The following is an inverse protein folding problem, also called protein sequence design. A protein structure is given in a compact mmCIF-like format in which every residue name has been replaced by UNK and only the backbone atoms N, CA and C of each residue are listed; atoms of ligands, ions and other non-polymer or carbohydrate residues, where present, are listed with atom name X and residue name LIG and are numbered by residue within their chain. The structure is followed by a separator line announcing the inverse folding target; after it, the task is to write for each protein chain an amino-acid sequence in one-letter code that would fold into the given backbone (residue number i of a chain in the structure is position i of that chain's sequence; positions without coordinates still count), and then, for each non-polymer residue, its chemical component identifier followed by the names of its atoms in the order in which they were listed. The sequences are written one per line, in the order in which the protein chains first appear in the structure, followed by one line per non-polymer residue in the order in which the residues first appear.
data_IF_153858797373
#
_entry.id   IF_153858797373
#
_cell.length_a   1.000
_cell.length_b   1.000
_cell.length_c   1.000
_cell.angle_alpha   90.00
_cell.angle_beta   90.00
_cell.angle_gamma   90.00
#
_symmetry.space_group_name_H-M   'P 1'
#
loop_
_entity.id
_entity.type
_entity.pdbx_description
1 polymer ?
#
# COMPACT_ATOMS: atom_id res chain seq x y z
N UNK A 1 -11.61 20.12 -60.82
CA UNK A 1 -10.80 21.00 -62.16
C UNK A 1 -12.43 20.84 -62.87
N UNK A 2 -13.21 22.44 -62.76
CA UNK A 2 -14.51 22.39 -63.78
C UNK A 2 -14.59 23.45 -64.92
N UNK A 3 -15.00 22.56 -66.64
CA UNK A 3 -14.46 23.39 -67.50
C UNK A 3 -16.18 24.44 -67.62
N UNK A 4 -15.83 25.40 -67.80
CA UNK A 4 -17.33 26.27 -67.88
C UNK A 4 -17.02 27.14 -69.10
N UNK A 5 -17.96 26.74 -70.31
CA UNK A 5 -17.73 27.28 -71.55
C UNK A 5 -19.31 28.60 -71.55
N UNK A 6 -18.58 29.77 -71.68
CA UNK A 6 -19.35 31.20 -71.82
C UNK A 6 -20.28 30.99 -72.99
N UNK A 7 -21.46 31.87 -73.23
CA UNK A 7 -21.75 31.75 -74.80
C UNK A 7 -21.19 32.84 -75.78
N UNK A 8 -20.16 32.97 -75.44
CA UNK A 8 -19.16 33.31 -76.56
C UNK A 8 -17.99 32.39 -76.94
N UNK A 9 -18.24 31.10 -76.73
CA UNK A 9 -17.02 29.95 -76.78
C UNK A 9 -16.16 30.16 -76.18
N UNK A 10 -15.56 30.84 -75.01
CA UNK A 10 -14.39 30.70 -74.23
C UNK A 10 -14.70 30.08 -73.40
N UNK A 11 -13.46 29.20 -73.05
CA UNK A 11 -12.91 28.09 -71.99
C UNK A 11 -12.64 28.74 -71.15
N UNK A 12 -13.28 28.68 -69.53
CA UNK A 12 -12.60 28.83 -68.43
C UNK A 12 -12.56 27.91 -67.39
N UNK A 13 -11.15 28.14 -66.88
CA UNK A 13 -10.82 27.13 -66.02
C UNK A 13 -10.96 27.34 -64.34
N UNK A 14 -11.92 26.84 -63.48
CA UNK A 14 -11.75 27.44 -62.01
C UNK A 14 -11.03 26.05 -61.17
N UNK A 15 -9.99 26.35 -60.60
CA UNK A 15 -9.80 25.70 -59.65
C UNK A 15 -9.86 26.19 -58.17
N UNK A 16 -10.47 25.05 -57.30
CA UNK A 16 -10.69 26.00 -56.16
C UNK A 16 -9.54 24.72 -55.13
N UNK A 17 -8.59 25.68 -54.35
CA UNK A 17 -7.53 25.33 -53.45
C UNK A 17 -7.86 25.23 -51.86
N UNK A 18 -7.98 24.40 -51.50
CA UNK A 18 -8.89 24.75 -49.89
C UNK A 18 -7.32 24.13 -49.26
N UNK A 19 -6.76 25.26 -48.71
CA UNK A 19 -5.37 24.89 -47.68
C UNK A 19 -5.98 23.98 -46.60
N UNK A 20 -5.39 22.69 -46.58
CA UNK A 20 -5.87 21.93 -45.24
C UNK A 20 -4.69 21.27 -44.07
N UNK A 21 -3.47 22.37 -44.57
CA UNK A 21 -2.36 22.36 -43.28
C UNK A 21 -2.92 21.94 -42.02
N UNK A 22 -3.44 23.48 -41.75
CA UNK A 22 -3.72 23.53 -40.20
C UNK A 22 -4.79 21.88 -39.74
N UNK A 23 -5.95 21.44 -40.31
CA UNK A 23 -6.47 20.22 -40.41
C UNK A 23 -5.29 19.10 -40.13
N UNK A 24 -4.45 18.82 -41.18
CA UNK A 24 -3.34 17.87 -40.99
C UNK A 24 -2.76 18.06 -39.98
N UNK A 25 -2.44 18.86 -39.28
CA UNK A 25 -1.44 19.49 -38.35
C UNK A 25 -2.17 18.91 -36.66
N UNK A 26 -3.79 19.41 -36.71
CA UNK A 26 -4.47 18.83 -35.58
C UNK A 26 -4.71 17.63 -36.17
N UNK A 27 -5.00 16.82 -36.89
CA UNK A 27 -4.92 15.20 -36.42
C UNK A 27 -3.89 14.75 -36.64
N UNK A 28 -2.50 15.29 -37.15
CA UNK A 28 -1.66 14.30 -36.34
C UNK A 28 -1.59 14.67 -34.95
N UNK A 29 -1.03 15.64 -34.83
CA UNK A 29 -1.91 16.12 -33.06
C UNK A 29 -2.33 15.29 -31.83
N UNK A 30 -3.55 14.93 -32.73
CA UNK A 30 -4.38 14.32 -31.83
C UNK A 30 -4.76 12.37 -32.16
N UNK A 31 -3.49 12.42 -33.15
CA UNK A 31 -2.92 11.27 -33.42
C UNK A 31 -1.91 10.75 -32.40
N UNK A 32 -1.44 11.29 -32.08
CA UNK A 32 0.13 11.79 -31.25
C UNK A 32 -0.38 11.68 -30.09
N UNK A 33 -1.39 12.45 -29.49
CA UNK A 33 -2.16 12.23 -28.14
C UNK A 33 -2.64 10.94 -27.91
N UNK A 34 -3.76 10.41 -28.88
CA UNK A 34 -4.18 9.14 -28.45
C UNK A 34 -3.28 7.75 -28.40
N UNK A 35 -2.03 7.83 -29.07
CA UNK A 35 -0.94 7.35 -28.82
C UNK A 35 -0.14 7.20 -27.49
N UNK A 36 -0.01 8.23 -26.97
CA UNK A 36 0.46 8.86 -25.95
C UNK A 36 -0.89 7.84 -24.65
N UNK A 37 -1.60 8.34 -24.74
CA UNK A 37 -2.33 8.16 -23.40
C UNK A 37 -3.03 6.19 -23.98
N UNK A 38 -3.16 6.09 -24.94
CA UNK A 38 -3.54 4.57 -24.94
C UNK A 38 -2.05 3.64 -24.24
N UNK A 39 -0.66 4.11 -24.73
CA UNK A 39 0.45 3.60 -24.63
C UNK A 39 0.67 4.22 -22.73
N UNK A 40 -0.01 4.29 -22.05
CA UNK A 40 0.46 5.20 -21.37
C UNK A 40 -0.80 4.22 -20.17
N UNK A 41 -1.69 4.25 -20.38
CA UNK A 41 -2.86 3.49 -19.70
C UNK A 41 -2.52 1.91 -20.07
N UNK A 42 -2.22 1.66 -20.88
CA UNK A 42 -1.92 -0.08 -21.12
C UNK A 42 -0.97 -0.52 -20.35
N UNK A 43 0.52 0.73 -20.55
CA UNK A 43 1.65 0.37 -19.20
C UNK A 43 0.68 0.70 -17.36
N UNK A 44 0.05 1.14 -17.39
CA UNK A 44 -0.27 1.38 -15.86
C UNK A 44 -0.18 -0.39 -15.06
N UNK A 45 -0.20 -0.51 -14.36
CA UNK A 45 -0.41 -1.74 -13.13
C UNK A 45 -2.18 -1.76 -12.46
N UNK A 46 -3.14 -1.40 -13.22
CA UNK A 46 -4.19 -0.84 -12.91
C UNK A 46 -5.20 -1.01 -14.27
N UNK A 47 -6.23 -2.27 -14.02
CA UNK A 47 -7.40 -2.01 -14.58
C UNK A 47 -8.40 -1.26 -14.82
N UNK A 48 -8.78 -0.45 -16.29
CA UNK A 48 -9.22 0.40 -16.23
C UNK A 48 -10.14 0.22 -17.25
N UNK A 49 -11.46 0.79 -16.69
CA UNK A 49 -12.88 0.68 -17.42
C UNK A 49 -13.65 1.57 -17.72
N UNK A 50 -14.38 2.16 -18.61
CA UNK A 50 -14.80 3.39 -19.42
C UNK A 50 -16.01 2.54 -19.72
N UNK A 51 -17.46 3.53 -18.88
CA UNK A 51 -18.99 3.35 -19.47
C UNK A 51 -19.39 4.47 -19.89
N UNK A 52 -20.64 4.25 -20.36
CA UNK A 52 -21.46 4.98 -20.94
C UNK A 52 -22.91 5.25 -20.28
N UNK A 53 -23.08 6.29 -19.58
CA UNK A 53 -24.09 6.31 -18.77
C UNK A 53 -25.69 6.30 -19.77
N UNK A 54 -25.83 7.22 -20.43
CA UNK A 54 -27.37 7.27 -21.35
C UNK A 54 -27.17 5.73 -22.12
N UNK A 55 -26.10 5.01 -22.29
CA UNK A 55 -26.40 3.86 -23.25
C UNK A 55 -26.02 2.43 -22.91
N UNK A 56 -26.72 2.13 -21.55
CA UNK A 56 -27.22 1.24 -20.90
C UNK A 56 -25.92 0.87 -20.26
N UNK A 57 -25.06 1.98 -19.60
CA UNK A 57 -23.36 1.13 -19.36
C UNK A 57 -22.93 0.59 -20.04
N UNK A 58 -22.85 0.49 -21.32
CA UNK A 58 -22.25 -0.19 -22.01
C UNK A 58 -20.70 0.58 -22.14
N UNK A 59 -19.16 -0.51 -22.31
CA UNK A 59 -18.54 -0.90 -22.73
C UNK A 59 -17.62 0.37 -23.54
N UNK A 60 -17.16 1.32 -23.34
CA UNK A 60 -16.54 2.12 -24.46
C UNK A 60 -14.98 2.23 -24.46
N UNK A 61 -14.46 1.20 -23.39
CA UNK A 61 -12.79 1.37 -23.22
C UNK A 61 -12.63 0.74 -21.76
N UNK A 62 -11.85 -0.58 -22.67
CA UNK A 62 -10.90 -0.72 -21.56
C UNK A 62 -9.43 -0.75 -21.62
N UNK A 63 -8.80 -1.15 -20.49
CA UNK A 63 -6.59 -0.86 -21.23
C UNK A 63 -6.86 -2.79 -21.32
N UNK A 64 -5.43 -2.66 -21.26
CA UNK A 64 -4.47 -4.14 -21.84
C UNK A 64 -5.14 -4.78 -20.21
N UNK A 65 -4.69 -4.29 -19.19
CA UNK A 65 -4.65 -5.09 -17.90
C UNK A 65 -6.35 -5.24 -16.90
N UNK A 66 -7.15 -4.30 -17.88
CA UNK A 66 -8.61 -4.93 -17.40
C UNK A 66 -9.13 -6.38 -18.05
N UNK A 67 -8.46 -6.70 -18.96
CA UNK A 67 -8.74 -7.67 -19.72
C UNK A 67 -7.79 -8.80 -19.17
N UNK A 68 -6.71 -8.63 -18.61
CA UNK A 68 -5.94 -9.80 -17.96
C UNK A 68 -6.73 -10.06 -16.69
N UNK A 69 -7.05 -9.52 -15.94
CA UNK A 69 -7.78 -9.74 -14.76
C UNK A 69 -9.06 -10.00 -14.82
N UNK A 70 -10.11 -10.09 -15.81
CA UNK A 70 -11.09 -10.79 -16.09
C UNK A 70 -11.38 -12.45 -16.26
N UNK A 71 -12.14 -12.82 -15.84
CA UNK A 71 -12.52 -14.13 -15.51
C UNK A 71 -12.96 -14.39 -17.21
N UNK A 72 -13.63 -13.67 -17.58
CA UNK A 72 -14.32 -13.99 -18.70
C UNK A 72 -13.48 -13.43 -20.07
N UNK A 73 -13.83 -14.18 -21.23
CA UNK A 73 -12.97 -13.96 -22.34
C UNK A 73 -13.99 -13.91 -23.76
N UNK A 74 -13.80 -12.74 -24.02
CA UNK A 74 -13.92 -11.91 -25.16
C UNK A 74 -14.32 -9.97 -25.09
N UNK A 75 -14.34 -9.92 -26.30
CA UNK A 75 -14.21 -8.41 -26.39
C UNK A 75 -16.01 -7.78 -25.64
N UNK A 76 -15.54 -7.10 -24.85
CA UNK A 76 -16.64 -6.34 -23.76
C UNK A 76 -17.12 -5.00 -24.73
N UNK A 77 -16.39 -4.17 -25.47
CA UNK A 77 -16.82 -3.06 -26.24
C UNK A 77 -17.95 -3.45 -26.48
N UNK A 78 -18.95 -1.99 -26.43
CA UNK A 78 -20.37 -2.36 -27.04
C UNK A 78 -20.97 -3.03 -26.49
N UNK A 79 -20.97 -4.02 -25.64
CA UNK A 79 -21.87 -4.83 -24.50
C UNK A 79 -22.27 -4.33 -23.17
N UNK A 80 -22.74 -4.55 -22.31
CA UNK A 80 -22.86 -4.14 -20.77
C UNK A 80 -22.47 -5.08 -19.98
N UNK A 81 -22.60 -5.40 -18.54
CA UNK A 81 -22.28 -5.94 -17.70
C UNK A 81 -23.68 -7.21 -18.37
N UNK A 82 -24.82 -7.24 -18.59
CA UNK A 82 -25.45 -8.75 -18.64
C UNK A 82 -24.95 -9.47 -19.81
N UNK A 83 -24.58 -9.13 -20.87
CA UNK A 83 -24.57 -9.26 -21.86
C UNK A 83 -22.67 -10.03 -21.62
N UNK A 84 -22.02 -9.74 -20.82
CA UNK A 84 -20.76 -9.95 -20.59
C UNK A 84 -20.63 -11.73 -19.35
N UNK A 85 -21.09 -10.78 -18.20
CA UNK A 85 -20.95 -11.11 -17.11
C UNK A 85 -22.33 -12.33 -16.46
N UNK A 86 -21.68 -13.24 -15.21
CA UNK A 86 -23.05 -14.29 -15.29
C UNK A 86 -24.03 -12.64 -14.52
N UNK A 87 -25.21 -13.62 -14.18
CA UNK A 87 -26.39 -12.28 -13.98
C UNK A 87 -26.30 -11.70 -12.25
N UNK A 88 -25.90 -12.31 -11.37
CA UNK A 88 -24.96 -12.28 -9.74
C UNK A 88 -24.07 -10.95 -10.28
N UNK A 89 -23.23 -11.20 -10.82
CA UNK A 89 -22.15 -10.73 -11.08
C UNK A 89 -22.45 -8.99 -11.79
N UNK A 90 -23.33 -9.29 -12.75
CA UNK A 90 -23.63 -8.06 -13.36
C UNK A 90 -24.68 -6.92 -12.27
N UNK A 91 -25.43 -7.60 -12.05
CA UNK A 91 -25.96 -6.94 -11.02
C UNK A 91 -26.01 -5.84 -10.22
N UNK A 92 -24.47 -6.35 -9.64
CA UNK A 92 -23.69 -5.88 -8.69
C UNK A 92 -22.95 -4.84 -8.81
N UNK A 93 -22.69 -5.01 -10.66
CA UNK A 93 -21.90 -4.07 -10.98
C UNK A 93 -22.75 -3.50 -11.49
N UNK A 94 -23.70 -2.87 -11.86
CA UNK A 94 -25.30 -2.23 -12.69
C UNK A 94 -25.43 -1.49 -11.19
N UNK A 95 -25.39 -1.99 -9.78
CA UNK A 95 -26.24 -1.45 -8.78
C UNK A 95 -24.98 0.07 -8.55
N UNK A 96 -23.94 -0.76 -8.34
CA UNK A 96 -22.71 0.30 -8.21
C UNK A 96 -22.34 1.15 -9.12
N UNK A 97 -22.70 1.23 -10.74
CA UNK A 97 -22.70 2.18 -11.66
C UNK A 97 -24.12 3.32 -11.28
N UNK A 98 -25.16 2.17 -11.24
CA UNK A 98 -26.42 3.41 -11.15
C UNK A 98 -26.18 3.97 -10.18
N UNK A 99 -25.75 3.98 -8.84
CA UNK A 99 -25.21 4.37 -7.86
C UNK A 99 -24.59 6.06 -8.03
N UNK A 100 -23.14 5.80 -8.58
CA UNK A 100 -22.45 6.43 -8.95
C UNK A 100 -23.07 7.39 -10.08
N UNK A 101 -23.82 7.11 -11.09
CA UNK A 101 -23.98 7.88 -12.13
C UNK A 101 -25.34 8.67 -11.86
N UNK A 102 -25.79 8.39 -10.60
CA UNK A 102 -27.47 8.83 -10.03
C UNK A 102 -26.94 9.90 -8.67
N UNK A 103 -25.86 9.36 -8.15
CA UNK A 103 -25.86 10.71 -7.20
C UNK A 103 -24.38 11.62 -7.29
N UNK A 104 -23.40 11.04 -8.49
CA UNK A 104 -22.34 11.87 -8.36
C UNK A 104 -20.90 11.28 -7.76
N UNK A 105 -21.51 10.69 -6.41
CA UNK A 105 -20.28 10.58 -5.72
C UNK A 105 -19.88 9.30 -5.69
N UNK A 106 -18.40 9.75 -5.96
CA UNK A 106 -17.10 8.28 -6.39
C UNK A 106 -17.53 7.34 -5.37
N UNK A 107 -17.54 6.04 -5.86
CA UNK A 107 -17.12 4.63 -4.52
C UNK A 107 -16.01 4.10 -4.29
N UNK A 108 -15.07 4.10 -3.41
CA UNK A 108 -13.79 3.55 -2.80
C UNK A 108 -14.01 2.28 -2.16
N UNK A 109 -13.31 1.25 -2.44
CA UNK A 109 -13.13 0.29 -2.07
C UNK A 109 -12.17 -0.83 -1.72
N UNK A 110 -11.60 -1.76 -1.19
CA UNK A 110 -10.84 -2.68 -1.35
C UNK A 110 -11.60 -3.81 -1.20
N UNK A 111 -11.06 -4.59 -2.19
CA UNK A 111 -11.87 -6.51 -2.52
C UNK A 111 -10.55 -7.33 -2.28
N UNK A 112 -11.08 -8.46 -1.23
CA UNK A 112 -9.90 -9.47 -1.39
C UNK A 112 -10.66 -10.25 -1.78
N UNK A 113 -9.43 -11.18 -2.77
CA UNK A 113 -10.02 -12.09 -3.97
C UNK A 113 -8.81 -13.25 -4.12
N UNK A 114 -9.10 -14.19 -5.25
CA UNK A 114 -7.90 -15.16 -5.49
C UNK A 114 -7.94 -14.23 -7.42
N UNK A 115 -6.52 -14.39 -8.09
CA UNK A 115 -6.54 -14.33 -8.61
C UNK A 115 -6.66 -15.64 -9.88
N UNK A 116 -6.35 -15.55 -11.10
CA UNK A 116 -6.76 -16.49 -12.89
C UNK A 116 -5.78 -18.25 -12.02
N UNK A 117 -4.29 -17.82 -11.43
CA UNK A 117 -3.58 -19.00 -10.65
C UNK A 117 -4.10 -19.55 -9.51
N UNK A 118 -5.45 -19.01 -8.45
CA UNK A 118 -5.87 -18.99 -7.05
C UNK A 118 -4.46 -18.35 -6.08
N UNK A 119 -3.25 -17.77 -6.46
CA UNK A 119 -3.12 -16.34 -5.39
C UNK A 119 -4.03 -15.35 -5.15
N UNK A 120 -3.20 -14.98 -3.51
CA UNK A 120 -4.17 -14.07 -2.98
C UNK A 120 -3.92 -12.57 -4.21
N UNK A 121 -4.89 -11.96 -3.69
CA UNK A 121 -5.58 -11.12 -4.76
C UNK A 121 -6.00 -9.72 -4.44
N UNK A 122 -5.77 -8.37 -3.14
CA UNK A 122 -5.90 -7.30 -3.26
C UNK A 122 -6.32 -6.22 -4.26
N UNK A 123 -7.46 -6.15 -4.41
CA UNK A 123 -7.82 -5.04 -5.28
C UNK A 123 -7.86 -3.08 -5.06
N UNK A 124 -7.66 -2.02 -4.51
CA UNK A 124 -8.16 -1.02 -4.66
C UNK A 124 -9.17 -0.49 -5.71
N UNK A 125 -10.34 -0.47 -5.46
CA UNK A 125 -11.30 -0.34 -6.60
C UNK A 125 -12.19 1.14 -6.35
N UNK A 126 -12.25 1.75 -7.93
CA UNK A 126 -12.91 3.17 -7.28
C UNK A 126 -13.53 3.78 -8.80
N UNK A 127 -14.48 4.05 -8.59
CA UNK A 127 -15.50 4.33 -9.54
C UNK A 127 -16.03 5.75 -9.36
N UNK A 128 -15.93 6.48 -10.53
CA UNK A 128 -16.27 8.17 -10.54
C UNK A 128 -16.80 8.30 -11.59
N UNK A 129 -18.23 9.38 -11.65
CA UNK A 129 -18.66 9.82 -13.11
C UNK A 129 -18.37 10.95 -13.62
N UNK A 130 -17.87 11.26 -14.41
CA UNK A 130 -17.17 12.25 -15.03
C UNK A 130 -18.52 12.64 -16.39
N UNK A 131 -18.84 13.66 -16.27
CA UNK A 131 -19.93 14.67 -16.92
C UNK A 131 -19.06 15.17 -18.03
N UNK A 132 -19.95 14.76 -19.45
CA UNK A 132 -19.91 15.20 -20.46
C UNK A 132 -19.95 16.46 -21.07
N UNK A 133 -19.71 16.86 -21.91
CA UNK A 133 -20.30 18.41 -22.49
C UNK A 133 -21.36 18.12 -23.33
N UNK A 134 -21.64 19.36 -23.91
CA UNK A 134 -23.27 19.64 -24.38
C UNK A 134 -23.32 18.34 -25.16
N UNK A 135 -22.58 17.82 -25.65
CA UNK A 135 -22.33 16.95 -27.03
C UNK A 135 -22.29 15.24 -26.84
N UNK A 136 -21.79 15.20 -25.69
CA UNK A 136 -21.44 13.72 -24.76
C UNK A 136 -22.17 13.11 -23.58
N UNK A 137 -22.07 11.79 -23.73
CA UNK A 137 -23.20 11.54 -22.94
C UNK A 137 -21.61 11.45 -21.59
N UNK A 138 -22.61 11.46 -20.15
CA UNK A 138 -22.16 11.17 -18.86
C UNK A 138 -20.83 9.70 -18.79
N UNK A 139 -19.93 9.47 -18.25
CA UNK A 139 -19.34 8.38 -18.34
C UNK A 139 -19.10 8.00 -16.74
N UNK A 140 -19.17 6.56 -16.89
CA UNK A 140 -18.68 6.00 -15.85
C UNK A 140 -17.31 5.61 -15.79
N UNK A 141 -15.94 5.78 -14.76
CA UNK A 141 -14.90 5.55 -14.70
C UNK A 141 -14.72 4.76 -13.88
N UNK A 142 -14.43 3.04 -14.09
CA UNK A 142 -13.66 2.42 -13.30
C UNK A 142 -12.12 2.03 -13.21
N UNK A 143 -11.50 2.15 -11.80
CA UNK A 143 -9.84 1.92 -11.96
C UNK A 143 -9.89 0.98 -10.78
N UNK A 144 -9.14 -0.40 -10.71
CA UNK A 144 -8.77 -1.86 -10.38
C UNK A 144 -7.64 -1.66 -9.61
N UNK A 145 -6.95 -1.27 -9.29
CA UNK A 145 -5.57 -1.40 -8.23
C UNK A 145 -5.40 -2.66 -7.93
N UNK A 146 -3.91 -3.60 -8.36
CA UNK A 146 -3.64 -4.82 -7.39
C UNK A 146 -2.51 -3.68 -6.20
N UNK A 147 -2.80 -3.86 -4.90
CA UNK A 147 -2.11 -3.84 -4.04
C UNK A 147 -1.75 -4.81 -3.08
N UNK A 148 -1.64 -6.23 -3.52
CA UNK A 148 -1.34 -7.25 -3.09
C UNK A 148 -0.16 -7.41 -2.13
N UNK A 149 0.65 -6.86 -3.11
CA UNK A 149 2.28 -6.81 -2.88
C UNK A 149 2.44 -5.29 -2.16
N UNK A 150 1.90 -4.03 -1.82
CA UNK A 150 2.08 -3.32 -1.30
C UNK A 150 1.42 -3.58 0.49
N UNK A 151 0.02 -4.17 0.78
CA UNK A 151 -0.54 -4.92 1.93
C UNK A 151 0.26 -5.64 2.37
N UNK A 152 1.20 -6.70 1.78
CA UNK A 152 1.99 -7.67 2.08
C UNK A 152 3.18 -6.81 2.96
N UNK A 153 4.01 -5.77 1.76
CA UNK A 153 5.16 -4.91 2.82
C UNK A 153 4.37 -4.35 4.12
N UNK A 154 3.50 -3.99 3.99
CA UNK A 154 2.56 -2.78 5.06
C UNK A 154 2.91 -3.95 5.99
N UNK A 155 2.20 -5.44 5.78
CA UNK A 155 1.54 -6.09 7.29
C UNK A 155 3.21 -6.33 8.14
N UNK A 156 4.01 -7.21 6.89
CA UNK A 156 5.79 -7.56 7.33
C UNK A 156 6.32 -6.27 7.91
N UNK A 157 6.30 -4.78 7.90
CA UNK A 157 6.49 -3.63 8.31
C UNK A 157 5.67 -3.61 9.39
N UNK A 158 4.84 -3.43 10.16
CA UNK A 158 3.84 -3.61 11.09
C UNK A 158 4.36 -4.61 12.07
N UNK A 159 4.62 -5.43 11.67
CA UNK A 159 4.79 -6.81 12.27
C UNK A 159 6.19 -6.57 13.09
N UNK A 160 7.19 -6.27 12.19
CA UNK A 160 8.70 -5.90 12.38
C UNK A 160 8.36 -4.56 13.35
N UNK A 161 8.05 -3.35 13.13
CA UNK A 161 8.25 -2.51 13.79
C UNK A 161 7.31 -3.16 15.34
N UNK A 162 6.35 -3.70 15.60
CA UNK A 162 5.91 -4.03 17.06
C UNK A 162 6.77 -5.29 17.73
N UNK A 163 7.79 -5.82 17.11
CA UNK A 163 8.99 -6.68 17.47
C UNK A 163 9.97 -5.53 17.83
N UNK A 164 10.52 -4.65 17.37
CA UNK A 164 11.14 -3.67 17.69
C UNK A 164 10.75 -2.49 19.15
N UNK A 165 9.35 -2.54 19.50
CA UNK A 165 9.26 -1.71 20.08
C UNK A 165 8.49 -2.55 21.57
N UNK A 166 8.40 -3.85 21.13
CA UNK A 166 8.72 -4.67 22.35
C UNK A 166 10.16 -5.03 22.65
N UNK A 167 11.21 -5.10 22.13
CA UNK A 167 12.14 -5.40 22.22
C UNK A 167 12.64 -4.21 22.93
N UNK A 168 12.63 -2.69 22.63
CA UNK A 168 13.14 -1.67 23.53
C UNK A 168 12.17 -1.30 24.75
N UNK A 169 11.02 -1.96 25.06
CA UNK A 169 10.30 -2.62 26.47
C UNK A 169 10.86 -2.90 27.38
N UNK A 170 11.51 -4.58 26.69
CA UNK A 170 11.84 -5.29 27.53
C UNK A 170 13.12 -5.04 27.62
N UNK A 171 14.18 -4.01 27.14
CA UNK A 171 15.32 -3.62 27.77
C UNK A 171 15.04 -2.54 28.37
N UNK A 172 13.91 -1.87 28.63
CA UNK A 172 14.08 -0.42 29.33
C UNK A 172 13.33 -0.81 30.55
N UNK A 173 12.73 -1.91 30.52
CA UNK A 173 12.01 -2.55 32.11
C UNK A 173 13.16 -3.63 32.53
N UNK A 174 13.77 -4.02 31.56
CA UNK A 174 15.45 -4.62 32.40
C UNK A 174 16.04 -3.90 33.00
N UNK A 175 16.87 -2.83 32.43
CA UNK A 175 17.49 -2.18 33.18
C UNK A 175 16.97 -1.34 33.81
N UNK A 176 15.88 -0.76 34.55
CA UNK A 176 15.07 -0.57 35.85
C UNK A 176 14.88 -1.41 36.63
N UNK A 177 14.76 -2.17 36.71
CA UNK A 177 14.75 -2.96 37.67
C UNK A 177 16.12 -3.85 37.95
N UNK A 178 17.14 -3.69 37.29
CA UNK A 178 18.36 -4.28 37.17
C UNK A 178 19.29 -3.19 38.16
N UNK A 179 18.99 -1.79 38.08
CA UNK A 179 19.29 -0.83 38.55
C UNK A 179 18.50 -0.44 39.54
N UNK A 180 17.72 -1.28 40.36
CA UNK A 180 16.81 -1.50 41.79
C UNK A 180 17.55 -2.61 42.98
N UNK A 181 17.73 -3.70 41.80
CA UNK A 181 18.36 -4.86 42.32
C UNK A 181 19.42 -4.96 42.55
N UNK A 182 20.92 -3.78 41.78
CA UNK A 182 22.34 -3.14 42.31
C UNK A 182 21.94 -2.36 42.94
N UNK A 183 20.99 -1.62 43.63
CA UNK A 183 20.71 -0.05 44.47
C UNK A 183 21.25 -0.62 45.76
N UNK A 184 20.22 -1.66 45.94
CA UNK A 184 19.10 -2.28 47.15
C UNK A 184 20.94 -3.08 48.17
N UNK A 185 21.86 -3.86 47.36
CA UNK A 185 23.21 -4.54 48.45
C UNK A 185 23.86 -3.36 48.07
N UNK A 186 23.60 -2.48 47.50
CA UNK A 186 25.29 -1.37 47.14
C UNK A 186 24.51 -0.39 48.24
N UNK A 187 23.11 -0.26 48.32
CA UNK A 187 23.07 0.64 49.96
C UNK A 187 23.85 0.61 51.13
N UNK A 188 23.00 -1.11 51.02
CA UNK A 188 23.31 -1.87 52.50
C UNK A 188 24.87 -2.00 52.69
N UNK A 189 25.85 -2.05 52.00
CA UNK A 189 27.40 -2.11 52.01
C UNK A 189 27.88 -1.00 52.44
N UNK A 190 27.20 0.35 51.97
CA UNK A 190 27.56 1.68 52.09
C UNK A 190 27.20 1.94 53.47
N UNK A 191 26.15 1.63 53.57
CA UNK A 191 25.29 1.93 55.23
C UNK A 191 26.07 1.30 56.66
N UNK A 192 26.09 -0.04 56.16
CA UNK A 192 26.95 -1.28 56.98
C UNK A 192 28.40 -0.69 57.40
N UNK A 193 29.19 -0.59 56.22
CA UNK A 193 30.31 0.05 56.11
C UNK A 193 30.94 1.22 57.11
N UNK A 194 29.48 1.93 57.05
CA UNK A 194 30.16 3.37 58.44
C UNK A 194 29.73 2.61 59.33
N UNK A 195 28.59 1.59 59.74
CA UNK A 195 28.47 1.60 61.01
C UNK A 195 29.56 0.85 61.75
N UNK A 196 30.17 0.08 60.53
CA UNK A 196 31.56 -0.98 60.99
C UNK A 196 33.04 0.26 61.65
N UNK A 197 32.66 1.57 60.98
CA UNK A 197 33.69 2.45 61.10
C UNK A 197 33.34 3.64 62.92
N UNK A 198 32.27 3.52 62.89
CA UNK A 198 31.71 3.87 64.00
C UNK A 198 31.45 3.24 65.07
N UNK A 199 31.24 2.32 65.10
CA UNK A 199 30.74 1.37 66.58
C UNK A 199 32.28 0.62 67.06
N UNK A 200 32.10 1.04 68.00
CA UNK A 200 33.65 0.22 69.14
C UNK A 200 32.98 -0.79 69.79
N UNK A 201 31.86 -1.73 69.68
CA UNK A 201 31.63 -2.87 69.85
C UNK A 201 32.31 -4.14 69.04
N UNK A 202 32.96 -4.85 69.18
CA UNK A 202 33.98 -5.53 68.03
C UNK A 202 32.52 -6.91 67.99
N UNK A 203 31.48 -6.72 68.51
CA UNK A 203 30.51 -8.09 68.01
C UNK A 203 29.60 -7.56 67.25
N UNK A 204 29.25 -6.48 67.70
CA UNK A 204 28.48 -5.81 66.67
C UNK A 204 29.08 -5.37 65.14
N UNK A 205 30.73 -5.13 65.15
CA UNK A 205 31.13 -4.78 63.97
C UNK A 205 31.48 -6.12 62.98
N UNK A 206 31.35 -7.35 63.73
CA UNK A 206 31.46 -8.44 63.18
C UNK A 206 30.34 -8.95 62.58
N UNK A 207 29.10 -8.49 63.09
CA UNK A 207 27.73 -8.56 62.73
C UNK A 207 27.36 -7.78 61.44
N UNK A 208 27.99 -6.94 61.70
CA UNK A 208 28.14 -5.83 60.12
C UNK A 208 28.88 -5.85 59.13
N UNK A 209 29.90 -6.60 59.36
CA UNK A 209 31.27 -6.78 58.63
C UNK A 209 30.27 -7.94 57.47
N UNK A 210 29.96 -9.56 58.31
CA UNK A 210 29.00 -10.25 57.75
C UNK A 210 27.87 -9.97 56.53
N UNK A 211 27.04 -9.01 57.13
CA UNK A 211 25.94 -8.18 56.09
C UNK A 211 26.73 -7.47 54.71
N UNK A 212 27.38 -6.90 54.99
CA UNK A 212 28.46 -6.43 54.27
C UNK A 212 28.87 -7.30 53.09
N UNK A 213 29.57 -8.41 53.82
CA UNK A 213 30.17 -9.29 52.85
C UNK A 213 28.88 -10.23 51.63
N UNK A 214 27.85 -10.88 52.60
CA UNK A 214 26.30 -11.15 51.96
C UNK A 214 26.00 -10.06 50.89
N UNK A 215 26.01 -8.93 51.21
CA UNK A 215 25.51 -7.87 49.75
C UNK A 215 26.71 -8.00 48.51
N UNK A 216 27.90 -8.00 49.42
CA UNK A 216 28.73 -7.84 48.24
C UNK A 216 28.83 -9.10 47.35
N UNK A 217 29.00 -10.32 47.87
CA UNK A 217 28.23 -11.72 47.28
C UNK A 217 27.20 -11.67 46.37
N UNK A 218 25.82 -11.34 46.81
CA UNK A 218 24.99 -10.97 45.87
C UNK A 218 25.12 -9.77 44.48
N UNK A 219 25.82 -8.80 44.81
CA UNK A 219 26.02 -7.75 44.03
C UNK A 219 26.92 -8.75 42.99
N UNK A 220 27.89 -9.26 43.12
CA UNK A 220 28.81 -9.79 42.16
C UNK A 220 28.06 -10.90 41.83
N UNK A 221 27.17 -11.94 42.03
CA UNK A 221 25.75 -13.26 41.59
C UNK A 221 25.51 -12.10 40.51
N UNK A 222 24.93 -11.25 40.45
CA UNK A 222 24.06 -9.93 39.91
C UNK A 222 24.88 -9.40 38.56
N UNK A 223 26.11 -9.14 38.73
CA UNK A 223 26.91 -8.32 37.42
C UNK A 223 27.47 -9.89 36.67
N UNK A 224 27.58 -10.90 37.30
CA UNK A 224 27.81 -12.16 36.46
C UNK A 224 26.15 -12.47 35.69
N UNK A 225 25.07 -12.56 36.11
CA UNK A 225 23.93 -12.89 35.58
C UNK A 225 23.77 -11.80 34.30
N UNK A 226 23.66 -10.49 34.77
CA UNK A 226 24.23 -9.29 33.73
C UNK A 226 25.02 -9.28 32.44
N UNK A 227 26.41 -10.07 32.52
CA UNK A 227 26.97 -9.90 31.52
C UNK A 227 27.15 -11.62 30.72
N UNK A 228 26.56 -12.44 31.54
CA UNK A 228 26.11 -14.01 30.59
C UNK A 228 24.72 -13.77 30.11
N UNK A 229 23.73 -12.88 30.11
CA UNK A 229 22.91 -12.03 29.32
C UNK A 229 23.37 -11.42 28.17
N UNK A 230 23.94 -10.74 28.39
CA UNK A 230 24.63 -9.61 27.27
C UNK A 230 25.43 -10.50 26.29
N UNK A 231 26.35 -11.85 26.76
CA UNK A 231 27.03 -12.79 25.47
C UNK A 231 25.75 -13.57 24.97
N UNK A 232 24.67 -13.47 25.77
CA UNK A 232 23.88 -14.72 24.58
C UNK A 232 22.87 -13.86 24.14
N UNK A 233 22.83 -12.33 24.23
CA UNK A 233 21.87 -11.31 23.34
C UNK A 233 23.07 -11.07 22.33
N UNK A 234 24.17 -11.09 21.97
CA UNK A 234 25.77 -10.81 21.31
C UNK A 234 25.72 -12.15 20.24
N UNK A 235 25.33 -12.82 20.65
CA UNK A 235 25.32 -14.45 19.85
C UNK A 235 26.67 -15.16 20.13
N UNK A 236 27.58 -14.44 20.81
CA UNK A 236 29.21 -15.32 21.36
C UNK A 236 28.54 -16.59 22.23
N UNK A 237 27.54 -16.69 22.66
CA UNK A 237 27.33 -17.78 23.20
C UNK A 237 25.79 -18.86 22.61
N UNK A 238 26.13 -19.61 22.25
CA UNK A 238 25.10 -20.58 21.51
C UNK A 238 23.98 -21.40 22.63
N UNK A 239 22.70 -20.59 22.52
CA UNK A 239 22.08 -21.25 23.99
C UNK A 239 21.45 -23.20 23.33
N UNK A 240 22.22 -23.91 25.11
CA UNK A 240 22.31 -25.04 24.95
C UNK A 240 21.11 -25.68 24.31
N UNK A 241 20.64 -26.00 23.29
CA UNK A 241 19.44 -26.84 22.46
C UNK A 241 18.65 -27.53 23.90
N UNK A 242 17.61 -27.50 24.17
CA UNK A 242 17.22 -28.85 24.81
C UNK A 242 16.91 -29.65 24.06
N UNK A 243 17.54 -30.79 24.69
CA UNK A 243 17.14 -32.18 23.70
C UNK A 243 16.24 -32.67 24.78
#
# INVERSE_FOLDING_TARGET
MYNVTNDSGEESYWSFSHDISERLHYEAQIKRLNLIMDTTIDNLPAGIVVKEVNNDFRYIYRNRESYNRDLCVGEAIGKNDFDYYPPEVAEKKREEDVLVATTGQGLHWTMEGKDKNGNQLILDKRKIRVDGDELSSPIIVSIEWDITELEKIKRELQTSKEKAEMSDKLKSAFLANMSHEIRTPLNAIVGFSHLIAESENTEERHTFYEIVEANNERLLQLINEILDLSKIESGIIESPAHR
#
